data_IF_175670466955
#
_entry.id   IF_175670466955
#
_cell.length_a   1.000
_cell.length_b   1.000
_cell.length_c   1.000
_cell.angle_alpha   90.00
_cell.angle_beta   90.00
_cell.angle_gamma   90.00
#
_symmetry.space_group_name_H-M   'P 1'
#
loop_
_entity.id
_entity.type
_entity.pdbx_description
1 polymer ?
#
# COMPACT_ATOMS: atom_id res chain seq x y z
N UNK A 1 0.02 -7.38 -7.94
CA UNK A 1 1.20 -5.72 -7.80
C UNK A 1 0.98 -4.33 -8.32
N UNK A 2 1.44 -3.34 -8.18
CA UNK A 2 0.81 -2.15 -8.45
C UNK A 2 1.05 -2.18 -10.30
N UNK A 3 -0.10 -1.57 -10.94
CA UNK A 3 -0.06 -1.49 -12.68
C UNK A 3 0.42 -0.48 -12.47
N UNK A 4 0.97 0.96 -12.10
CA UNK A 4 1.78 2.25 -12.04
C UNK A 4 2.76 2.54 -10.84
N UNK A 5 3.15 3.72 -10.69
CA UNK A 5 4.36 3.89 -10.12
C UNK A 5 3.91 4.19 -9.11
N UNK A 6 4.88 3.63 -7.66
CA UNK A 6 4.25 4.30 -6.34
C UNK A 6 4.83 5.60 -6.16
N UNK A 7 3.72 6.34 -5.67
CA UNK A 7 4.02 7.56 -5.12
C UNK A 7 4.20 7.94 -3.59
N UNK A 8 3.80 7.40 -2.74
CA UNK A 8 4.33 7.08 -1.20
C UNK A 8 4.10 6.33 -0.44
N UNK A 9 4.96 6.05 0.81
CA UNK A 9 5.23 4.56 1.27
C UNK A 9 4.99 5.06 2.87
N UNK A 10 4.19 4.19 3.58
CA UNK A 10 4.55 5.18 5.18
C UNK A 10 4.39 3.56 5.92
N UNK A 11 4.89 3.14 6.73
CA UNK A 11 5.31 2.34 8.25
C UNK A 11 4.13 2.48 9.22
N UNK A 12 3.44 1.33 9.73
CA UNK A 12 2.78 1.63 10.88
C UNK A 12 3.47 2.50 11.80
N UNK A 13 2.58 3.31 12.50
CA UNK A 13 3.70 4.18 13.02
C UNK A 13 4.23 3.48 14.45
N UNK A 14 3.65 2.14 15.31
CA UNK A 14 3.87 1.74 15.95
C UNK A 14 5.30 0.20 15.61
N UNK A 15 4.96 -0.22 14.77
CA UNK A 15 5.70 -1.30 13.85
C UNK A 15 5.97 -1.30 12.31
N UNK A 16 6.89 -2.41 12.37
CA UNK A 16 7.35 -2.36 10.41
C UNK A 16 6.33 -3.51 10.17
N UNK A 17 5.77 -3.84 10.94
CA UNK A 17 5.10 -5.55 10.41
C UNK A 17 4.03 -4.73 9.04
N UNK A 18 3.53 -3.11 9.05
CA UNK A 18 2.61 -2.83 8.21
C UNK A 18 2.74 -1.88 7.26
N UNK A 19 2.76 -2.13 6.27
CA UNK A 19 3.44 -1.12 5.28
C UNK A 19 2.25 -0.85 4.07
N UNK A 20 1.88 1.21 4.22
CA UNK A 20 0.86 1.55 3.37
C UNK A 20 1.69 1.52 1.90
N UNK A 21 1.34 1.85 0.61
CA UNK A 21 1.62 1.73 -0.28
C UNK A 21 0.42 2.96 -1.16
N UNK A 22 0.59 3.75 -1.13
CA UNK A 22 -0.16 4.79 -2.47
C UNK A 22 0.29 4.34 -3.59
N UNK A 23 -0.34 4.40 -4.96
CA UNK A 23 0.14 4.14 -6.58
C UNK A 23 -0.54 5.17 -7.11
N UNK A 24 -0.23 5.52 -8.12
CA UNK A 24 -0.89 6.24 -9.50
C UNK A 24 -2.10 5.28 -10.32
N UNK A 25 -2.21 4.11 -10.04
CA UNK A 25 -2.71 3.33 -10.48
C UNK A 25 -4.55 3.33 -10.23
N UNK A 26 -4.26 4.67 -9.25
CA UNK A 26 -5.90 4.96 -8.15
C UNK A 26 -5.81 3.94 -7.21
N UNK A 27 -4.51 2.96 -6.32
CA UNK A 27 -4.88 2.33 -5.78
C UNK A 27 -4.06 2.39 -4.24
N UNK A 28 -4.58 2.24 -3.19
CA UNK A 28 -3.95 2.46 -1.72
C UNK A 28 -4.04 0.73 -1.63
N UNK A 29 -2.66 0.23 -0.65
CA UNK A 29 -2.55 -1.13 -0.54
C UNK A 29 -1.89 -1.30 0.38
N UNK A 30 -2.38 -2.14 1.49
CA UNK A 30 -1.73 -2.14 3.20
C UNK A 30 -1.51 -3.92 2.96
N UNK A 31 -0.12 -3.88 3.38
CA UNK A 31 1.20 -5.59 3.39
C UNK A 31 1.48 -5.29 4.77
N UNK A 32 1.45 -6.84 5.02
CA UNK A 32 2.54 -7.55 6.09
C UNK A 32 3.47 -7.86 5.74
N UNK A 33 4.33 -7.50 5.81
CA UNK A 33 5.84 -7.23 5.66
C UNK A 33 6.32 -8.48 5.73
N UNK A 34 6.14 -8.60 7.11
CA UNK A 34 6.70 -10.05 7.60
C UNK A 34 6.29 -11.64 6.97
N UNK A 35 5.06 -11.48 6.29
CA UNK A 35 3.98 -12.54 5.87
C UNK A 35 4.21 -12.37 4.56
N UNK A 36 4.94 -11.47 3.59
CA UNK A 36 4.84 -10.91 2.31
C UNK A 36 3.29 -10.78 1.97
N UNK A 37 2.42 -10.83 2.13
CA UNK A 37 1.18 -10.21 1.97
C UNK A 37 0.51 -8.90 1.76
N UNK A 38 -0.21 -8.89 0.73
CA UNK A 38 -1.28 -7.88 0.41
C UNK A 38 -2.82 -7.93 1.35
N UNK A 39 -2.87 -7.27 2.72
CA UNK A 39 -3.98 -7.27 3.49
C UNK A 39 -5.16 -7.16 2.61
N UNK A 40 -5.03 -5.58 2.23
CA UNK A 40 -6.08 -4.78 1.82
C UNK A 40 -5.93 -4.27 0.71
N UNK A 41 -7.16 -3.56 -0.59
CA UNK A 41 -6.50 -3.17 -1.66
C UNK A 41 -7.33 -1.66 -1.76
N UNK A 42 -7.69 -0.91 -1.57
CA UNK A 42 -8.56 0.18 -1.53
C UNK A 42 -8.21 1.08 -3.17
N UNK A 43 -9.32 1.38 -3.59
CA UNK A 43 -9.16 2.15 -4.95
C UNK A 43 -10.18 3.54 -4.39
N UNK A 44 -9.64 4.67 -5.01
CA UNK A 44 -9.92 5.81 -5.14
C UNK A 44 -10.47 6.07 -6.74
N UNK A 45 -11.17 6.84 -6.88
CA UNK A 45 -11.53 7.33 -7.93
C UNK A 45 -10.87 8.90 -8.14
N UNK A 46 -9.65 9.06 -8.86
CA UNK A 46 -9.25 10.04 -9.01
C UNK A 46 -8.78 10.58 -8.06
N UNK A 47 -7.30 11.79 -7.69
CA UNK A 47 -7.53 12.96 -6.63
C UNK A 47 -8.32 13.51 -6.33
#
# INVERSE_FOLDING_TARGET
LPDDAISSLTFAPKSSQFLLASSWDGTVRLYDVAGNIERYKYHHDLP
#
